data_IF_247527005145
#
_entry.id   IF_247527005145
#
_cell.length_a   1.000
_cell.length_b   1.000
_cell.length_c   1.000
_cell.angle_alpha   90.00
_cell.angle_beta   90.00
_cell.angle_gamma   90.00
#
_symmetry.space_group_name_H-M   'P 1'
#
loop_
_entity.id
_entity.type
_entity.pdbx_description
1 polymer ?
#
# COMPACT_ATOMS: atom_id res chain seq x y z
N UNK A 1 -8.38 17.92 -1.44
CA UNK A 1 -7.91 17.49 -0.53
C UNK A 1 -7.03 17.65 -0.40
N UNK A 2 -6.03 18.50 -0.07
CA UNK A 2 -4.31 18.21 0.48
C UNK A 2 -3.37 16.75 0.63
N UNK A 3 -2.86 16.40 0.49
CA UNK A 3 -2.00 15.02 0.91
C UNK A 3 -2.06 14.95 2.90
N UNK A 4 -1.85 16.29 3.34
CA UNK A 4 -2.06 16.72 4.75
C UNK A 4 -3.82 16.25 5.64
N UNK A 5 -4.62 17.45 4.56
CA UNK A 5 -6.32 16.85 4.67
C UNK A 5 -6.43 15.51 5.21
N UNK A 6 -5.87 15.03 3.63
CA UNK A 6 -6.23 13.49 3.13
C UNK A 6 -5.99 12.66 4.66
N UNK A 7 -5.02 12.51 5.05
CA UNK A 7 -4.29 11.53 5.80
C UNK A 7 -4.84 11.94 7.22
N UNK A 8 -4.99 13.07 7.63
CA UNK A 8 -5.97 13.17 9.01
C UNK A 8 -7.04 12.64 8.69
N UNK A 9 -7.94 12.80 8.17
CA UNK A 9 -9.40 12.71 7.56
C UNK A 9 -9.45 11.11 7.69
N UNK A 10 -8.38 10.33 7.39
CA UNK A 10 -8.25 8.86 7.24
C UNK A 10 -7.52 8.60 8.90
N UNK A 11 -6.60 9.03 9.62
CA UNK A 11 -6.80 9.04 10.80
C UNK A 11 -7.35 9.06 11.84
N UNK A 12 -8.33 10.19 11.63
CA UNK A 12 -9.88 10.42 12.48
C UNK A 12 -10.26 9.67 11.96
N UNK A 13 -10.78 8.42 11.06
CA UNK A 13 -12.38 7.79 11.01
C UNK A 13 -13.22 9.19 10.03
N UNK A 14 -12.67 10.39 9.48
CA UNK A 14 -13.59 11.16 9.02
C UNK A 14 -13.81 10.71 7.20
N UNK A 15 -13.02 10.08 6.82
CA UNK A 15 -12.99 9.45 5.40
C UNK A 15 -14.08 8.36 5.21
N UNK A 16 -15.06 8.69 3.92
CA UNK A 16 -16.09 7.89 4.15
C UNK A 16 -15.36 6.59 3.23
N UNK A 17 -16.68 5.75 3.19
CA UNK A 17 -15.85 4.04 2.97
C UNK A 17 -15.52 4.34 1.31
N UNK A 18 -16.93 4.85 0.59
CA UNK A 18 -16.84 5.10 -0.94
C UNK A 18 -15.75 5.96 -1.26
N UNK A 19 -15.03 6.65 -0.64
CA UNK A 19 -13.67 7.83 -1.06
C UNK A 19 -12.30 6.45 -0.77
N UNK A 20 -12.16 5.40 -0.32
CA UNK A 20 -11.30 4.75 0.08
C UNK A 20 -11.06 3.56 -0.80
N UNK A 21 -10.80 3.58 -1.91
CA UNK A 21 -10.55 2.72 -2.81
C UNK A 21 -8.70 2.52 -3.38
N UNK A 22 -8.59 1.80 -4.14
CA UNK A 22 -7.01 1.52 -4.52
C UNK A 22 -6.41 2.39 -4.57
N UNK A 23 -6.68 3.65 -5.12
CA UNK A 23 -5.42 5.27 -5.50
C UNK A 23 -5.86 5.52 -3.61
N UNK A 24 -7.12 6.37 -2.84
CA UNK A 24 -6.72 5.94 -1.52
C UNK A 24 -5.83 5.53 -1.04
N UNK A 25 -5.92 4.04 -0.83
CA UNK A 25 -4.96 3.25 -0.04
C UNK A 25 -3.44 3.84 -0.39
N UNK A 26 -3.11 3.59 -1.75
CA UNK A 26 -1.75 3.95 -2.26
C UNK A 26 -1.49 5.20 -1.94
N UNK A 27 -1.86 6.33 -1.70
CA UNK A 27 -1.80 7.81 -1.05
C UNK A 27 -1.73 7.75 -0.09
N UNK A 28 -2.23 6.97 1.12
CA UNK A 28 -1.71 6.60 2.50
C UNK A 28 -0.58 6.12 2.40
N UNK A 29 -0.19 5.31 1.93
CA UNK A 29 0.87 4.44 1.54
C UNK A 29 2.32 5.64 1.45
N UNK A 30 1.84 6.42 0.41
CA UNK A 30 3.04 7.58 0.23
C UNK A 30 2.83 8.73 1.02
N UNK A 31 1.32 8.97 1.62
CA UNK A 31 1.80 10.17 2.75
C UNK A 31 2.56 9.64 4.35
N UNK A 32 2.76 7.77 4.64
CA UNK A 32 3.22 7.44 5.86
C UNK A 32 4.72 7.66 5.54
N UNK A 33 4.83 7.14 4.40
CA UNK A 33 6.49 6.84 3.53
C UNK A 33 7.34 7.98 3.68
N UNK A 34 6.55 9.30 3.50
CA UNK A 34 6.53 10.88 3.50
C UNK A 34 6.97 11.23 4.77
N UNK A 35 6.56 10.79 5.57
CA UNK A 35 6.77 11.09 7.02
C UNK A 35 7.63 10.23 7.91
N UNK A 36 7.83 8.65 7.80
CA UNK A 36 8.03 8.10 8.95
C UNK A 36 9.22 7.41 7.99
N UNK A 37 10.19 6.64 8.99
CA UNK A 37 10.78 5.62 8.48
C UNK A 37 10.51 4.41 8.03
N UNK A 38 10.57 3.40 6.89
CA UNK A 38 10.01 2.39 6.11
C UNK A 38 9.32 1.54 7.29
N UNK A 39 9.87 1.43 7.92
CA UNK A 39 9.36 0.09 9.04
C UNK A 39 8.10 0.54 9.81
N UNK A 40 8.28 2.02 10.56
CA UNK A 40 7.55 2.61 11.04
C UNK A 40 6.03 3.10 10.15
N UNK A 41 6.35 3.37 9.04
CA UNK A 41 5.58 3.69 8.16
C UNK A 41 4.64 2.23 7.73
N UNK A 42 5.22 1.23 7.78
CA UNK A 42 4.35 0.06 7.50
C UNK A 42 3.37 -0.48 9.03
N UNK A 43 3.87 -0.16 9.85
CA UNK A 43 3.05 -0.09 11.19
C UNK A 43 1.94 0.91 11.21
N UNK A 44 2.40 2.05 10.71
CA UNK A 44 1.34 2.89 10.95
C UNK A 44 0.08 2.91 9.64
N UNK A 45 0.72 2.72 8.81
CA UNK A 45 -0.46 1.61 7.39
C UNK A 45 -1.24 0.38 7.79
N UNK A 46 -0.41 -0.46 8.59
CA UNK A 46 -1.49 -1.53 9.23
C UNK A 46 -2.13 -0.86 10.14
N UNK A 47 -1.94 -0.16 11.06
CA UNK A 47 -2.57 -0.22 12.28
C UNK A 47 -3.63 1.01 11.61
N UNK A 48 -3.63 1.79 10.82
CA UNK A 48 -5.06 2.82 9.73
C UNK A 48 -5.49 1.96 9.18
N UNK A 49 -5.00 1.24 8.29
CA UNK A 49 -6.44 0.01 7.36
C UNK A 49 -7.19 -1.02 8.40
N UNK A 50 -6.37 -1.67 9.51
CA UNK A 50 -7.33 -2.36 10.67
C UNK A 50 -8.26 -1.35 11.36
N UNK A 51 -8.12 -0.09 11.68
CA UNK A 51 -8.93 0.73 12.30
C UNK A 51 -10.32 1.02 11.41
N UNK A 52 -9.92 1.55 10.21
CA UNK A 52 -10.51 1.61 8.97
C UNK A 52 -11.51 0.47 8.55
N UNK A 53 -11.08 -0.69 8.53
CA UNK A 53 -11.82 -1.87 7.93
C UNK A 53 -12.97 -2.48 9.03
N UNK A 54 -12.31 -2.29 10.45
CA UNK A 54 -13.01 -2.48 11.41
C UNK A 54 -14.43 -1.42 11.55
N UNK A 55 -13.84 -0.31 11.43
CA UNK A 55 -15.36 0.89 11.74
C UNK A 55 -15.94 0.36 10.51
N UNK A 56 -16.21 -0.20 8.99
CA UNK A 56 -16.72 0.00 8.17
C UNK A 56 -17.42 -1.40 8.63
N UNK A 57 -17.15 -2.83 9.06
CA UNK A 57 -17.15 -3.91 9.64
C UNK A 57 -16.78 -5.10 8.40
N UNK A 58 -15.85 -4.67 8.08
CA UNK A 58 -14.92 -5.20 7.04
C UNK A 58 -13.27 -5.75 8.06
N UNK A 59 -13.20 -5.92 8.62
CA UNK A 59 -11.83 -6.36 9.51
C UNK A 59 -11.08 -7.52 8.68
N UNK A 60 -11.93 -8.47 8.04
CA UNK A 60 -11.85 -8.99 7.53
C UNK A 60 -11.10 -9.05 5.98
N UNK A 61 -10.93 -8.03 5.55
CA UNK A 61 -10.69 -7.06 4.19
C UNK A 61 -8.91 -7.01 4.50
N UNK A 62 -8.66 -6.64 5.89
CA UNK A 62 -7.05 -6.43 5.55
C UNK A 62 -6.22 -7.83 5.21
N UNK A 63 -4.84 -7.27 4.69
CA UNK A 63 -4.04 -8.15 4.03
C UNK A 63 -2.81 -8.09 4.35
N UNK A 64 -2.24 -8.87 5.11
CA UNK A 64 -0.42 -8.11 5.72
C UNK A 64 0.18 -8.40 4.15
N UNK A 65 0.50 -9.66 3.95
CA UNK A 65 1.65 -9.65 2.66
C UNK A 65 1.78 -8.43 1.78
N UNK A 66 0.14 -8.38 0.69
CA UNK A 66 -0.40 -6.80 0.21
C UNK A 66 0.04 -5.76 0.37
N UNK A 67 -0.65 -5.61 1.65
CA UNK A 67 0.13 -3.78 2.80
C UNK A 67 1.78 -3.59 2.76
N UNK A 68 2.25 -5.02 2.91
CA UNK A 68 3.84 -4.74 3.10
C UNK A 68 4.61 -4.56 1.54
N UNK A 69 3.64 -5.60 0.69
CA UNK A 69 4.50 -5.74 -0.35
C UNK A 69 4.35 -4.04 -0.96
N UNK A 70 2.97 -3.85 -1.56
CA UNK A 70 3.29 -2.11 -1.82
C UNK A 70 4.07 -0.97 -0.84
N UNK A 71 3.76 -1.22 0.33
CA UNK A 71 4.93 -0.30 1.27
C UNK A 71 6.26 -0.58 0.52
N UNK A 72 6.81 -1.50 0.38
CA UNK A 72 7.85 -1.90 -0.46
C UNK A 72 8.17 -1.21 -1.61
N UNK A 73 7.86 -1.66 -2.33
CA UNK A 73 7.55 -1.12 -3.42
C UNK A 73 7.45 0.23 -4.09
N UNK A 74 6.82 1.02 -3.53
CA UNK A 74 6.28 2.36 -3.48
C UNK A 74 7.86 3.56 -2.68
N UNK A 75 8.31 2.31 -1.44
CA UNK A 75 9.40 3.22 -0.74
C UNK A 75 10.52 3.30 -1.67
N UNK A 76 11.01 1.85 -2.35
CA UNK A 76 12.08 1.80 -3.51
C UNK A 76 11.61 2.90 -4.52
N UNK A 77 10.67 3.26 -5.28
CA UNK A 77 10.25 4.62 -6.08
C UNK A 77 10.27 5.51 -5.47
N UNK A 78 10.07 5.64 -4.15
CA UNK A 78 10.26 7.17 -3.67
C UNK A 78 11.40 7.71 -3.52
N UNK A 79 12.19 6.30 -3.35
CA UNK A 79 13.75 7.03 -2.83
C UNK A 79 14.56 6.70 -4.19
N UNK A 80 14.37 6.59 -5.46
CA UNK A 80 15.18 6.69 -7.06
C UNK A 80 14.34 7.78 -7.76
N UNK A 81 13.02 8.03 -7.13
CA UNK A 81 12.90 9.30 -8.19
C UNK A 81 11.77 9.90 -6.79
N UNK A 82 12.81 10.92 -6.15
CA UNK A 82 11.78 11.63 -5.08
C UNK A 82 10.64 12.51 -6.08
N UNK A 83 9.82 12.66 -5.52
CA UNK A 83 8.47 13.38 -6.10
C UNK A 83 7.93 14.47 -4.56
N UNK A 84 7.32 15.67 -4.76
CA UNK A 84 7.08 16.62 -3.88
C UNK A 84 5.45 16.13 -3.48
N UNK A 85 5.09 15.43 -4.38
CA UNK A 85 3.31 15.40 -4.25
C UNK A 85 2.73 14.27 -4.46
N UNK A 86 1.79 13.86 -4.09
CA UNK A 86 0.71 12.51 -4.86
C UNK A 86 0.80 12.14 -5.77
N UNK A 87 -0.19 13.40 -6.47
CA UNK A 87 -0.58 13.58 -8.49
C UNK A 87 0.72 13.12 -9.22
N UNK A 88 1.82 13.80 -8.98
CA UNK A 88 3.23 13.60 -9.69
C UNK A 88 3.83 12.41 -9.88
N UNK A 89 3.56 11.74 -8.23
CA UNK A 89 4.10 10.36 -8.06
C UNK A 89 3.47 9.19 -8.80
N UNK A 90 1.90 9.54 -8.56
CA UNK A 90 1.27 8.25 -9.16
C UNK A 90 0.97 8.49 -10.48
N UNK A 91 1.32 9.58 -11.05
CA UNK A 91 1.21 10.03 -12.99
C UNK A 91 2.27 9.15 -13.41
N UNK A 92 3.51 9.39 -12.67
CA UNK A 92 4.95 8.62 -12.89
C UNK A 92 4.89 7.15 -13.07
N UNK A 93 4.06 6.54 -11.84
CA UNK A 93 4.22 5.20 -11.43
C UNK A 93 2.71 4.80 -11.51
N UNK A 94 1.79 4.99 -13.09
CA UNK A 94 0.69 4.61 -13.08
C UNK A 94 0.36 2.90 -13.27
N UNK A 95 1.53 2.07 -13.26
CA UNK A 95 1.88 0.41 -12.78
C UNK A 95 1.44 0.31 -11.44
N UNK A 96 1.06 1.25 -10.56
CA UNK A 96 1.02 0.95 -9.10
C UNK A 96 -0.44 0.72 -8.95
N UNK A 97 -1.33 1.18 -9.73
CA UNK A 97 -2.69 0.69 -9.95
C UNK A 97 -3.29 0.06 -10.82
N UNK A 98 -2.29 -0.79 -10.80
CA UNK A 98 -2.73 -1.91 -11.61
C UNK A 98 -3.18 -3.27 -10.79
N UNK A 99 -4.31 -3.68 -10.91
CA UNK A 99 -4.37 -5.01 -9.63
C UNK A 99 -3.68 -5.97 -9.79
N UNK A 100 -3.44 -6.61 -11.05
CA UNK A 100 -2.54 -7.79 -10.68
C UNK A 100 -0.68 -7.08 -10.68
N UNK A 101 -0.57 -6.15 -9.98
CA UNK A 101 0.94 -5.73 -9.91
C UNK A 101 1.68 -6.47 -9.39
N UNK A 102 0.92 -7.44 -8.26
CA UNK A 102 1.68 -8.08 -7.41
C UNK A 102 1.96 -9.83 -8.10
N UNK A 103 1.25 -9.88 -9.36
CA UNK A 103 1.48 -11.08 -10.02
C UNK A 103 3.06 -11.31 -10.47
N UNK A 104 3.68 -10.25 -10.69
CA UNK A 104 5.31 -10.02 -10.92
C UNK A 104 6.47 -10.71 -9.88
N UNK A 105 5.52 -10.62 -8.69
CA UNK A 105 6.65 -10.83 -7.41
C UNK A 105 5.90 -11.81 -6.60
N UNK A 106 4.69 -12.56 -7.02
CA UNK A 106 4.13 -13.80 -6.27
C UNK A 106 3.04 -14.65 -6.86
N UNK A 107 3.56 -15.79 -6.24
CA UNK A 107 2.23 -16.65 -7.23
C UNK A 107 0.91 -16.83 -6.57
N UNK A 108 0.09 -16.52 -7.14
CA UNK A 108 -1.08 -16.48 -6.88
C UNK A 108 -1.50 -17.34 -5.70
N UNK A 109 -0.95 -18.57 -5.66
CA UNK A 109 -2.03 -19.13 -4.32
C UNK A 109 -1.03 -19.22 -2.98
N UNK A 110 -0.11 -17.84 -3.57
CA UNK A 110 0.86 -17.61 -1.65
C UNK A 110 -0.07 -16.51 -1.64
N UNK A 111 0.09 -15.48 -2.51
CA UNK A 111 -1.48 -14.42 -1.92
C UNK A 111 -2.56 -14.63 -1.40
N UNK A 112 -3.55 -16.19 -2.22
CA UNK A 112 -4.56 -17.11 -1.17
C UNK A 112 -4.52 -17.71 -0.06
N UNK A 113 -3.31 -17.49 0.27
CA UNK A 113 -2.67 -18.28 1.53
C UNK A 113 -3.17 -17.47 2.88
N UNK A 114 -4.05 -18.59 3.61
CA UNK A 114 -4.43 -17.87 4.82
C UNK A 114 -3.29 -17.25 5.69
N UNK A 115 -1.63 -17.30 5.64
CA UNK A 115 -0.67 -17.31 6.18
C UNK A 115 -0.62 -15.73 6.14
N UNK A 116 -0.81 -15.60 4.61
CA UNK A 116 -0.23 -14.07 3.61
C UNK A 116 -1.09 -13.32 3.94
N UNK A 117 -2.20 -13.24 4.72
CA UNK A 117 -3.03 -12.63 5.43
C UNK A 117 -2.55 -11.94 6.35
N UNK A 118 -1.89 -13.07 7.57
CA UNK A 118 -1.36 -12.30 8.59
C UNK A 118 -0.04 -12.43 9.08
N UNK A 119 0.84 -12.23 7.82
CA UNK A 119 2.05 -12.28 8.09
C UNK A 119 2.50 -12.01 7.11
N UNK A 120 3.44 -11.30 6.69
CA UNK A 120 4.65 -10.82 5.31
C UNK A 120 5.27 -12.19 5.16
N UNK A 121 4.91 -12.87 3.77
CA UNK A 121 5.74 -13.33 3.19
C UNK A 121 6.49 -12.77 2.05
N UNK A 122 7.80 -13.39 1.70
CA UNK A 122 8.99 -13.19 0.58
C UNK A 122 7.99 -13.34 -0.89
N UNK A 123 8.20 -12.48 -1.49
CA UNK A 123 8.16 -12.80 -2.98
C UNK A 123 8.32 -14.24 -3.49
N UNK A 124 7.69 -14.96 -4.53
CA UNK A 124 8.15 -16.59 -5.11
C UNK A 124 8.06 -16.40 -6.59
N UNK A 125 7.31 -15.72 -7.27
CA UNK A 125 7.70 -15.17 -8.15
C UNK A 125 9.10 -15.71 -9.09
N UNK A 126 9.27 -16.48 -9.80
CA UNK A 126 10.50 -16.53 -10.56
C UNK A 126 10.61 -15.28 -11.23
N UNK A 127 11.72 -14.40 -10.92
CA UNK A 127 11.67 -13.24 -11.43
C UNK A 127 12.08 -13.71 -12.85
N UNK A 128 11.74 -13.72 -14.49
CA UNK A 128 12.21 -13.34 -15.70
C UNK A 128 13.17 -12.44 -15.42
N UNK A 129 14.60 -13.02 -15.22
CA UNK A 129 15.42 -11.17 -15.66
C UNK A 129 15.17 -10.82 -17.18
N UNK A 130 14.73 -9.49 -16.31
CA UNK A 130 14.94 -8.57 -17.89
C UNK A 130 16.32 -8.29 -18.04
N UNK A 131 16.99 -8.51 -19.28
CA UNK A 131 18.16 -8.76 -19.66
C UNK A 131 17.95 -6.81 -19.69
N UNK A 132 19.13 -6.08 -19.51
CA UNK A 132 19.19 -4.76 -19.36
C UNK A 132 19.71 -4.47 -20.70
#
# INVERSE_FOLDING_TARGET
MSDAEFILSFEEGRLPPEQFDHRAHLRAAFCYLSRHPFLEACVAMRDGLQRFAARIGKAGLYHETITVAFMSLMSERMQRHPQADWETFIARHSDLCERDLLSRYYRSETLASPLSRVSFLMGDACRKEVEA
#
